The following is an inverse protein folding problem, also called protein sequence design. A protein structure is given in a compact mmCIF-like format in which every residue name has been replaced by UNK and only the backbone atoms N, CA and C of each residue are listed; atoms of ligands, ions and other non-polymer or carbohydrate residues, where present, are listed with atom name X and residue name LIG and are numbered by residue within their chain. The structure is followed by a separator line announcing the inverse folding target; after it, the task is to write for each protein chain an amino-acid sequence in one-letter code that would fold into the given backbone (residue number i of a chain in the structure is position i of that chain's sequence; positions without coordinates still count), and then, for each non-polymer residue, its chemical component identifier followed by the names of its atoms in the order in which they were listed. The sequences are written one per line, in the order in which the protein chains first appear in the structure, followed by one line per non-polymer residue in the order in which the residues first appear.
data_IF_522221848785
#
_entry.id   IF_522221848785
#
_cell.length_a   1.000
_cell.length_b   1.000
_cell.length_c   1.000
_cell.angle_alpha   90.00
_cell.angle_beta   90.00
_cell.angle_gamma   90.00
#
_symmetry.space_group_name_H-M   'P 1'
#
loop_
_entity.id
_entity.type
_entity.pdbx_description
1 polymer ?
#
# COMPACT_ATOMS: atom_id res chain seq x y z
N UNK A 1 9.36 5.58 19.14
CA UNK A 1 8.24 4.73 18.48
C UNK A 1 7.98 5.11 17.13
N UNK A 2 8.37 4.33 16.32
CA UNK A 2 8.46 4.42 14.65
C UNK A 2 6.72 3.71 14.25
N UNK A 3 5.78 4.33 13.82
CA UNK A 3 4.65 3.51 13.40
C UNK A 3 4.48 2.80 11.90
N UNK A 4 5.24 1.66 11.47
CA UNK A 4 4.86 1.27 9.94
C UNK A 4 3.19 0.67 9.97
N UNK A 5 2.75 1.16 8.95
CA UNK A 5 1.35 0.40 8.85
C UNK A 5 1.51 -0.45 7.38
N UNK A 6 1.02 -1.66 7.57
CA UNK A 6 0.66 -3.02 6.32
C UNK A 6 -0.78 -2.45 5.46
N UNK A 7 -0.60 -2.37 4.36
CA UNK A 7 -1.96 -2.53 3.48
C UNK A 7 -2.00 -3.62 2.44
N UNK A 8 -2.63 -4.86 3.03
CA UNK A 8 -2.82 -5.70 2.09
C UNK A 8 -3.80 -5.30 0.96
N UNK A 9 -3.63 -5.36 -0.33
CA UNK A 9 -4.54 -5.23 -1.39
C UNK A 9 -5.45 -6.56 -1.84
N UNK A 10 -4.76 -7.94 -1.39
CA UNK A 10 -5.73 -9.12 -1.84
C UNK A 10 -6.83 -9.34 -1.44
N UNK A 11 -8.00 -9.76 -2.06
CA UNK A 11 -9.15 -10.57 -1.56
C UNK A 11 -8.82 -11.46 -0.91
N UNK A 12 -7.76 -11.99 -0.35
CA UNK A 12 -7.74 -13.31 0.27
C UNK A 12 -7.10 -13.16 0.85
N UNK A 13 -6.56 -13.58 2.07
CA UNK A 13 -5.50 -14.09 3.34
C UNK A 13 -4.60 -15.31 2.93
N UNK A 14 -3.66 -15.20 1.76
CA UNK A 14 -2.97 -16.15 0.91
C UNK A 14 -1.40 -15.69 0.81
N UNK A 15 -0.68 -15.94 -0.38
CA UNK A 15 0.50 -15.63 -0.55
C UNK A 15 1.10 -13.95 -0.08
N UNK A 16 0.03 -13.07 -0.43
CA UNK A 16 0.05 -11.41 -0.54
C UNK A 16 0.34 -11.27 0.77
N UNK A 17 -0.50 -11.75 1.55
CA UNK A 17 -0.87 -11.71 2.75
C UNK A 17 0.14 -12.18 4.01
N UNK A 18 0.98 -13.30 3.48
CA UNK A 18 1.75 -13.93 4.43
C UNK A 18 2.90 -13.27 4.18
N UNK A 19 3.33 -12.71 2.73
CA UNK A 19 4.56 -11.74 2.49
C UNK A 19 4.27 -10.38 3.20
N UNK A 20 3.12 -10.20 3.36
CA UNK A 20 3.28 -8.38 4.34
C UNK A 20 3.52 -8.57 5.81
N UNK A 21 2.90 -9.95 6.38
CA UNK A 21 3.02 -10.37 7.46
C UNK A 21 4.73 -10.82 7.31
N UNK A 22 5.15 -11.12 7.30
CA UNK A 22 6.60 -11.48 6.83
C UNK A 22 7.46 -10.71 7.17
N UNK A 23 6.95 -9.33 6.22
CA UNK A 23 7.71 -8.15 6.15
C UNK A 23 7.74 -7.29 7.64
N UNK A 24 6.26 -7.00 7.92
CA UNK A 24 6.49 -6.60 9.05
C UNK A 24 7.08 -7.04 10.58
N UNK A 25 6.90 -8.62 10.23
CA UNK A 25 7.16 -9.39 11.73
C UNK A 25 9.09 -9.07 11.38
N UNK A 26 9.23 -8.62 10.59
CA UNK A 26 10.82 -8.33 10.45
C UNK A 26 10.98 -6.96 10.21
N UNK A 27 10.08 -5.88 10.55
CA UNK A 27 10.22 -4.69 10.81
C UNK A 27 10.48 -4.55 12.40
N UNK A 28 9.76 -5.53 12.84
CA UNK A 28 9.47 -6.02 14.77
C UNK A 28 10.84 -6.03 15.16
N UNK A 29 10.98 -7.02 14.74
CA UNK A 29 12.63 -7.57 15.04
C UNK A 29 13.66 -5.61 15.22
N UNK A 30 13.46 -4.78 14.37
CA UNK A 30 14.00 -3.75 14.13
C UNK A 30 14.43 -3.13 15.73
N UNK A 31 13.69 -3.02 16.38
CA UNK A 31 13.24 -2.69 17.44
C UNK A 31 12.33 -1.54 17.90
N UNK A 32 12.08 -0.67 18.17
CA UNK A 32 11.17 0.67 18.52
C UNK A 32 10.15 1.20 17.48
N UNK A 33 8.94 -0.10 17.21
CA UNK A 33 8.59 0.27 15.80
C UNK A 33 7.54 -0.44 16.51
N UNK A 34 6.32 0.00 16.26
CA UNK A 34 5.00 -0.63 16.14
C UNK A 34 4.55 -1.09 14.46
N UNK A 35 3.66 -2.05 14.91
CA UNK A 35 3.06 -2.53 13.43
C UNK A 35 1.43 -2.40 13.53
N UNK A 36 0.95 -1.67 12.13
CA UNK A 36 -0.40 -2.59 11.95
C UNK A 36 -0.67 -3.06 10.61
N UNK A 37 -1.50 -4.26 10.41
CA UNK A 37 -1.62 -4.74 9.25
C UNK A 37 -3.16 -4.35 9.12
N UNK A 38 -3.41 -3.38 8.19
CA UNK A 38 -4.68 -3.29 7.63
C UNK A 38 -5.23 -3.92 6.18
N UNK A 39 -6.18 -5.23 5.92
CA UNK A 39 -6.82 -5.63 5.27
C UNK A 39 -7.65 -4.63 4.30
N UNK A 40 -7.52 -4.39 2.67
CA UNK A 40 -8.58 -3.86 1.83
C UNK A 40 -9.61 -5.08 2.00
N UNK A 41 -9.29 -6.29 1.80
CA UNK A 41 -10.67 -7.30 1.56
C UNK A 41 -11.94 -7.02 2.82
N UNK A 42 -12.88 -7.55 1.99
CA UNK A 42 -14.27 -7.38 2.64
C UNK A 42 -14.30 -5.91 3.14
N UNK A 43 -13.70 -4.49 2.49
CA UNK A 43 -14.35 -3.46 2.57
C UNK A 43 -15.22 -2.78 1.70
N UNK A 44 -15.77 -2.08 1.64
CA UNK A 44 -16.66 -1.36 1.13
C UNK A 44 -15.46 0.30 0.52
N UNK A 45 -14.98 0.21 -0.28
CA UNK A 45 -14.28 1.14 -0.57
C UNK A 45 -14.99 1.75 -2.19
N UNK A 46 -15.93 2.95 -2.09
CA UNK A 46 -16.14 3.40 -3.24
C UNK A 46 -14.65 4.10 -3.85
N UNK A 47 -14.41 4.27 -4.99
CA UNK A 47 -13.54 4.72 -6.04
C UNK A 47 -13.79 6.47 -6.35
N UNK A 48 -12.87 6.79 -6.00
CA UNK A 48 -12.44 8.74 -6.46
C UNK A 48 -13.78 8.71 -8.01
N UNK A 49 -14.92 9.71 -7.94
CA UNK A 49 -14.76 10.01 -8.74
C UNK A 49 -14.79 11.50 -9.20
N UNK A 50 -13.64 11.78 -8.89
CA UNK A 50 -13.34 13.22 -8.90
C UNK A 50 -14.35 14.82 -8.71
N UNK A 51 -15.11 14.83 -7.99
CA UNK A 51 -15.78 16.12 -7.80
C UNK A 51 -15.13 16.87 -7.14
N UNK A 52 -13.88 17.10 -6.40
CA UNK A 52 -13.36 17.66 -5.89
C UNK A 52 -14.01 18.52 -4.72
N UNK A 53 -14.99 18.05 -4.31
CA UNK A 53 -15.29 19.07 -2.80
C UNK A 53 -14.64 18.85 -1.71
N UNK A 54 -13.63 17.75 -1.66
CA UNK A 54 -12.93 17.38 -0.05
C UNK A 54 -11.67 18.63 -0.75
N UNK A 55 -11.37 19.43 -1.54
CA UNK A 55 -10.47 19.91 -1.72
C UNK A 55 -10.93 21.48 -2.30
N UNK A 56 -12.50 21.58 -1.98
CA UNK A 56 -13.79 22.79 -1.76
C UNK A 56 -13.51 23.30 -0.74
N UNK A 57 -13.68 21.85 0.35
CA UNK A 57 -14.09 22.03 1.58
C UNK A 57 -13.17 22.19 2.78
N UNK A 58 -11.14 21.85 2.18
CA UNK A 58 -10.46 21.95 2.63
C UNK A 58 -9.86 20.83 3.14
N UNK A 59 -10.75 19.71 2.98
CA UNK A 59 -11.07 18.56 4.37
C UNK A 59 -9.94 17.60 3.91
N UNK A 60 -9.76 16.77 4.88
CA UNK A 60 -8.07 15.86 4.67
C UNK A 60 -8.94 14.54 4.44
N UNK A 61 -10.37 14.30 4.23
CA UNK A 61 -10.79 13.29 3.75
C UNK A 61 -11.67 12.96 2.99
N UNK A 62 -12.33 12.37 2.10
CA UNK A 62 -13.18 12.15 1.29
C UNK A 62 -14.72 12.77 2.48
N UNK A 63 -15.69 13.68 1.56
CA UNK A 63 -16.56 14.23 2.48
C UNK A 63 -17.85 13.88 1.68
N UNK A 64 -17.92 13.17 0.43
CA UNK A 64 -19.05 13.13 -0.25
C UNK A 64 -19.46 10.70 0.31
N UNK A 65 -18.46 10.10 0.90
CA UNK A 65 -18.36 8.54 0.87
C UNK A 65 -17.95 8.49 2.12
N UNK A 66 -18.98 8.26 2.81
CA UNK A 66 -18.83 7.53 4.33
C UNK A 66 -18.76 6.02 4.28
N UNK A 67 -17.60 5.38 4.19
CA UNK A 67 -17.44 4.45 3.69
C UNK A 67 -16.23 3.26 4.63
N UNK A 68 -15.67 2.23 4.83
CA UNK A 68 -14.54 1.66 5.07
C UNK A 68 -13.55 2.36 4.99
N UNK A 69 -13.36 3.81 4.37
CA UNK A 69 -11.79 4.38 3.21
C UNK A 69 -12.00 5.23 5.22
N UNK A 70 -12.59 5.94 5.33
CA UNK A 70 -12.82 6.93 5.93
C UNK A 70 -11.86 6.70 7.57
N UNK A 71 -11.51 5.89 8.34
CA UNK A 71 -10.83 5.54 9.49
C UNK A 71 -9.39 5.27 8.90
N UNK A 72 -9.52 4.80 7.73
CA UNK A 72 -8.20 4.51 7.09
C UNK A 72 -6.80 5.90 6.75
N UNK A 73 -8.02 6.86 6.50
CA UNK A 73 -7.07 8.31 6.10
C UNK A 73 -6.54 8.72 7.60
N UNK A 74 -6.78 8.75 8.58
CA UNK A 74 -6.02 8.78 9.69
C UNK A 74 -4.91 7.95 10.19
N UNK A 75 -5.31 6.58 10.25
CA UNK A 75 -4.35 5.16 10.16
C UNK A 75 -2.96 5.94 9.42
N UNK A 76 -3.28 6.07 7.93
CA UNK A 76 -2.04 6.56 6.76
C UNK A 76 -1.62 7.89 7.15
N UNK A 77 -2.05 8.97 7.81
CA UNK A 77 -1.58 10.38 8.04
C UNK A 77 -0.77 10.12 9.37
N UNK A 78 -0.64 9.31 10.40
CA UNK A 78 -0.43 9.18 11.81
C UNK A 78 1.09 7.76 11.51
N UNK A 79 0.94 7.27 10.47
CA UNK A 79 2.20 6.28 10.19
C UNK A 79 3.33 7.09 9.83
N UNK A 80 4.17 6.57 10.17
CA UNK A 80 5.86 7.03 9.58
C UNK A 80 6.32 6.27 8.49
N UNK A 81 5.47 5.22 8.26
CA UNK A 81 5.60 4.19 7.09
C UNK A 81 4.79 3.45 6.81
N UNK A 82 5.02 2.99 5.21
CA UNK A 82 4.02 2.01 4.90
C UNK A 82 4.48 0.75 3.96
N UNK A 83 4.26 -0.28 4.02
CA UNK A 83 4.01 -1.57 3.37
C UNK A 83 2.78 -1.85 2.88
N UNK A 84 2.99 -1.90 1.24
CA UNK A 84 1.94 -2.54 0.41
C UNK A 84 2.27 -3.52 -0.41
N UNK A 85 1.04 -4.54 -0.19
CA UNK A 85 1.54 -6.03 -0.75
C UNK A 85 0.16 -5.95 -1.80
N UNK A 86 0.16 -6.54 -3.01
CA UNK A 86 -0.72 -6.53 -3.81
C UNK A 86 -0.65 -7.93 -4.67
N UNK A 87 -1.34 -8.84 -4.82
CA UNK A 87 -1.23 -9.64 -5.63
C UNK A 87 -1.45 -9.20 -7.17
N UNK A 88 -0.61 -9.47 -8.09
CA UNK A 88 -1.10 -9.39 -9.69
C UNK A 88 -2.44 -9.75 -10.52
N UNK A 89 -3.35 -8.79 -10.80
CA UNK A 89 -4.04 -8.71 -11.92
C UNK A 89 -4.16 -7.94 -12.59
N UNK A 90 -4.51 -9.14 -13.82
CA UNK A 90 -4.13 -8.28 -15.17
C UNK A 90 -2.81 -7.42 -15.22
N UNK A 91 -1.60 -7.57 -14.79
CA UNK A 91 -0.66 -7.38 -15.07
C UNK A 91 -0.28 -6.16 -14.14
N UNK A 92 -1.09 -5.44 -12.91
CA UNK A 92 -1.29 -4.77 -12.13
C UNK A 92 -1.41 -4.98 -10.87
N UNK A 93 -1.74 -4.11 -9.69
CA UNK A 93 -2.40 -3.71 -8.69
C UNK A 93 -4.27 -4.38 -8.55
N UNK A 94 -4.63 -4.83 -7.52
CA UNK A 94 -5.70 -5.39 -7.23
C UNK A 94 -6.64 -4.15 -7.17
N UNK A 95 -8.20 -4.08 -8.47
CA UNK A 95 -9.09 -2.72 -8.08
C UNK A 95 -9.43 -2.09 -6.99
N UNK A 96 -9.18 -3.47 -5.83
CA UNK A 96 -9.63 -2.59 -4.31
C UNK A 96 -8.35 -2.03 -3.77
N UNK A 97 -7.24 -2.16 -3.97
CA UNK A 97 -6.38 -1.24 -3.82
C UNK A 97 -5.81 0.07 -4.59
N UNK A 98 -6.56 -0.49 -6.24
CA UNK A 98 -6.51 1.41 -7.12
C UNK A 98 -7.49 2.24 -6.65
N UNK A 99 -9.00 1.32 -5.77
CA UNK A 99 -9.78 2.74 -5.20
C UNK A 99 -9.58 3.24 -3.89
N UNK A 100 -8.22 2.62 -3.16
CA UNK A 100 -8.14 2.89 -2.04
C UNK A 100 -6.55 3.79 -2.39
N UNK A 101 -6.63 4.20 -3.53
CA UNK A 101 -5.31 5.11 -3.78
C UNK A 101 -5.67 6.05 -4.73
N UNK A 102 -7.00 5.85 -5.11
CA UNK A 102 -7.70 7.33 -5.80
C UNK A 102 -8.67 8.06 -4.97
N UNK A 103 -8.36 7.57 -4.03
CA UNK A 103 -9.12 7.99 -2.40
C UNK A 103 -8.06 8.91 -1.56
N UNK A 104 -7.06 9.21 -2.41
CA UNK A 104 -6.36 10.48 -1.73
C UNK A 104 -5.57 11.53 -2.30
N UNK A 105 -7.07 11.85 -3.05
CA UNK A 105 -7.05 13.55 -3.51
C UNK A 105 -7.00 14.18 -2.08
N UNK A 106 -7.97 13.96 -1.04
CA UNK A 106 -8.08 15.15 -0.25
C UNK A 106 -6.38 15.08 0.52
N UNK A 107 -5.57 14.41 -0.17
CA UNK A 107 -3.80 14.91 0.82
C UNK A 107 -3.20 16.25 0.43
N UNK A 108 -4.13 16.57 -0.98
CA UNK A 108 -3.15 17.62 -1.53
C UNK A 108 -3.59 19.13 -0.85
N UNK A 109 -4.36 19.01 0.18
CA UNK A 109 -4.57 20.20 1.12
C UNK A 109 -3.77 19.92 2.28
N UNK A 110 -3.32 18.89 3.04
CA UNK A 110 -2.18 18.41 3.63
C UNK A 110 -1.43 18.85 2.76
N UNK A 111 -0.87 18.77 1.74
CA UNK A 111 0.59 18.99 1.13
C UNK A 111 0.64 20.36 1.22
N UNK A 112 -0.54 21.34 0.39
CA UNK A 112 -0.80 22.58 0.57
C UNK A 112 0.13 23.47 1.91
N UNK A 113 -0.51 22.54 2.68
CA UNK A 113 -0.06 23.71 4.00
C UNK A 113 0.91 23.14 4.88
N UNK A 114 1.93 21.86 4.53
CA UNK A 114 2.91 21.13 4.52
C UNK A 114 2.99 20.22 3.63
N UNK A 115 4.19 20.72 2.42
CA UNK A 115 4.97 20.72 1.44
C UNK A 115 5.82 19.14 1.64
N UNK A 116 6.14 18.99 2.90
CA UNK A 116 7.05 18.42 3.86
C UNK A 116 6.52 16.81 4.46
N UNK A 117 5.06 17.03 4.86
CA UNK A 117 4.38 15.82 5.08
C UNK A 117 4.58 14.81 4.84
N UNK A 118 4.51 14.51 3.97
CA UNK A 118 4.48 13.05 3.54
C UNK A 118 6.03 12.83 2.81
N UNK A 119 7.03 13.67 2.80
CA UNK A 119 8.28 13.40 2.57
C UNK A 119 9.31 13.12 4.23
N UNK A 120 8.68 12.34 4.84
CA UNK A 120 9.15 12.44 6.19
C UNK A 120 8.70 10.85 6.49
N UNK A 121 7.62 10.25 5.12
CA UNK A 121 7.07 8.54 5.48
C UNK A 121 8.05 8.01 4.66
N UNK A 122 8.13 6.97 4.70
CA UNK A 122 8.64 5.69 3.94
C UNK A 122 7.39 4.84 3.48
N UNK A 123 7.71 4.39 2.03
CA UNK A 123 7.31 3.71 1.56
C UNK A 123 7.95 2.37 1.08
N UNK A 124 7.20 1.06 0.99
CA UNK A 124 7.97 -0.26 0.41
C UNK A 124 7.04 -1.13 -0.56
N UNK A 125 6.95 -1.64 -1.25
CA UNK A 125 5.74 -2.20 -2.79
C UNK A 125 6.31 -3.95 -2.12
N UNK A 126 5.86 -4.50 -2.38
CA UNK A 126 5.44 -6.26 -2.33
C UNK A 126 4.60 -6.27 -3.56
N UNK A 127 5.03 -7.03 -4.55
CA UNK A 127 3.84 -8.06 -5.62
C UNK A 127 4.14 -9.11 -5.56
N UNK A 128 2.82 -10.02 -5.79
CA UNK A 128 3.04 -11.50 -5.47
C UNK A 128 1.96 -11.91 -6.78
N UNK A 129 3.19 -12.59 -8.02
CA UNK A 129 2.66 -12.99 -9.34
C UNK A 129 2.55 -14.59 -9.13
N UNK A 130 1.28 -15.20 -10.00
CA UNK A 130 1.05 -16.54 -10.30
C UNK A 130 2.37 -17.52 -10.75
N UNK A 131 2.84 -16.54 -11.50
CA UNK A 131 4.37 -16.81 -12.70
C UNK A 131 5.54 -15.91 -12.11
N UNK A 132 6.78 -16.33 -12.20
CA UNK A 132 8.17 -15.75 -12.31
C UNK A 132 8.20 -14.22 -12.56
N UNK A 133 7.53 -14.60 -14.21
CA UNK A 133 7.56 -13.32 -14.85
C UNK A 133 6.25 -12.88 -14.91
N UNK A 134 5.11 -12.27 -13.95
CA UNK A 134 3.56 -12.91 -14.58
C UNK A 134 2.98 -11.26 -14.30
N UNK A 135 4.04 -10.38 -14.56
CA UNK A 135 3.70 -8.94 -14.33
C UNK A 135 4.36 -8.18 -13.07
N UNK A 136 4.52 -8.34 -11.83
CA UNK A 136 5.57 -8.34 -10.49
C UNK A 136 5.75 -6.75 -10.68
N UNK A 137 6.37 -6.08 -11.75
CA UNK A 137 6.77 -5.19 -12.14
C UNK A 137 5.58 -3.90 -12.39
N UNK A 138 4.76 -4.40 -12.88
CA UNK A 138 3.78 -3.29 -13.12
C UNK A 138 2.53 -3.22 -12.10
N UNK A 139 2.32 -4.37 -10.92
CA UNK A 139 1.90 -3.68 -9.87
C UNK A 139 2.96 -2.97 -9.10
N UNK A 140 4.29 -3.19 -8.84
CA UNK A 140 5.16 -2.33 -7.78
C UNK A 140 5.10 -1.40 -8.55
N UNK A 141 5.32 -0.95 -9.77
CA UNK A 141 5.32 0.37 -10.27
C UNK A 141 4.12 1.36 -9.95
N UNK A 142 3.01 0.57 -9.89
CA UNK A 142 1.55 1.29 -9.00
C UNK A 142 1.80 1.66 -8.10
N UNK A 143 2.07 0.58 -7.25
CA UNK A 143 2.51 0.97 -6.12
C UNK A 143 3.32 2.28 -5.80
N UNK A 144 4.62 1.99 -6.55
CA UNK A 144 5.86 3.36 -6.68
C UNK A 144 4.99 4.31 -6.71
N UNK A 145 4.29 4.77 -7.85
CA UNK A 145 3.48 5.88 -8.52
C UNK A 145 2.73 6.54 -7.33
N UNK A 146 2.27 5.68 -6.77
CA UNK A 146 0.93 6.03 -5.51
C UNK A 146 2.08 7.04 -4.43
N UNK A 147 2.71 6.08 -4.33
CA UNK A 147 4.04 7.45 -3.11
C UNK A 147 4.84 8.22 -3.13
N UNK A 148 4.94 7.87 -4.90
CA UNK A 148 5.86 9.27 -5.30
C UNK A 148 4.82 10.26 -5.27
N UNK A 149 3.72 10.07 -5.88
CA UNK A 149 2.25 11.33 -6.45
C UNK A 149 1.95 11.83 -4.53
N UNK A 150 2.30 11.04 -3.47
CA UNK A 150 2.23 11.77 -2.08
C UNK A 150 3.47 12.28 -1.59
N UNK A 151 4.62 11.85 -2.63
CA UNK A 151 5.61 12.52 -2.00
C UNK A 151 6.70 11.85 -1.01
N UNK A 152 6.42 10.37 -0.87
CA UNK A 152 7.01 9.55 -0.23
C UNK A 152 8.29 9.16 -0.54
N UNK A 153 9.42 8.88 0.88
CA UNK A 153 10.33 8.25 -0.05
C UNK A 153 9.94 6.76 -0.31
N UNK A 154 10.72 6.41 -1.20
CA UNK A 154 10.92 4.82 -1.46
C UNK A 154 11.82 3.96 -1.06
N UNK A 155 11.65 3.00 -0.44
CA UNK A 155 12.91 2.29 0.30
C UNK A 155 12.57 1.31 -0.48
N UNK A 156 13.55 0.40 -1.09
CA UNK A 156 13.54 -1.42 -1.67
C UNK A 156 14.51 -1.80 -0.61
N UNK A 157 14.65 -3.17 -0.77
CA UNK A 157 15.40 -4.48 -0.09
C UNK A 157 16.77 -4.10 -0.50
N UNK A 158 17.70 -2.91 -1.17
CA UNK A 158 18.94 -2.80 -1.85
C UNK A 158 19.24 -2.97 -2.55
N UNK A 159 20.54 -2.89 -3.52
CA UNK A 159 20.72 -3.75 -4.11
C UNK A 159 20.10 -4.99 -4.91
N UNK A 160 19.80 -4.78 -5.82
CA UNK A 160 18.98 -5.83 -6.84
C UNK A 160 17.93 -6.34 -6.55
N UNK A 161 17.29 -5.39 -5.90
CA UNK A 161 15.24 -5.49 -5.65
C UNK A 161 14.93 -4.38 -5.61
N UNK A 162 15.66 -3.10 -7.20
CA UNK A 162 15.24 -2.15 -7.35
C UNK A 162 13.72 -1.52 -6.94
N UNK A 163 12.41 -2.08 -7.51
CA UNK A 163 11.07 -1.64 -7.46
C UNK A 163 10.49 -1.88 -6.07
N UNK A 164 11.23 -2.71 -5.11
CA UNK A 164 10.48 -3.83 -3.58
C UNK A 164 10.59 -5.03 -4.05
N UNK A 165 9.57 -5.60 -3.50
CA UNK A 165 9.83 -7.18 -3.33
C UNK A 165 8.43 -8.28 -4.43
N UNK A 166 9.55 -8.42 -5.39
CA UNK A 166 9.18 -9.39 -6.63
C UNK A 166 9.18 -10.80 -6.88
N UNK A 167 7.62 -11.16 -5.81
CA UNK A 167 7.11 -12.70 -5.67
C UNK A 167 6.13 -13.49 -6.31
N UNK A 168 6.39 -14.61 -6.69
CA UNK A 168 5.83 -15.72 -7.34
C UNK A 168 5.44 -16.96 -6.34
N UNK A 169 4.03 -17.48 -7.00
CA UNK A 169 3.41 -18.38 -6.27
C UNK A 169 3.39 -19.71 -7.25
N UNK A 170 3.99 -20.50 -7.46
CA UNK A 170 4.00 -21.60 -8.94
C UNK A 170 2.63 -22.56 -8.07
N UNK A 171 2.48 -23.16 -6.89
CA UNK A 171 0.80 -23.59 -6.76
C UNK A 171 -0.17 -22.58 -6.46
N UNK A 172 -1.34 -22.29 -7.46
CA UNK A 172 -2.49 -21.85 -7.67
C UNK A 172 -3.10 -21.92 -6.63
N UNK A 173 -2.82 -21.16 -5.43
CA UNK A 173 -4.24 -21.28 -4.36
C UNK A 173 -3.69 -22.28 -2.93
N UNK A 174 -2.46 -22.76 -3.16
CA UNK A 174 -1.81 -23.56 -2.17
C UNK A 174 -1.45 -22.83 -0.85
N UNK A 175 -1.02 -21.69 -1.01
CA UNK A 175 -0.94 -20.92 0.35
C UNK A 175 1.25 -21.26 0.60
N UNK A 176 1.36 -22.38 -0.46
CA UNK A 176 2.67 -22.26 -0.04
C UNK A 176 3.77 -21.73 -0.99
N UNK A 177 4.60 -20.19 -0.20
CA UNK A 177 5.52 -19.56 -1.52
C UNK A 177 7.20 -19.69 -0.54
N UNK A 178 7.74 -19.90 -2.28
CA UNK A 178 9.03 -20.38 -1.82
C UNK A 178 10.02 -18.99 -2.28
N UNK A 179 10.73 -18.46 -1.10
CA UNK A 179 12.08 -17.51 -0.97
C UNK A 179 13.28 -18.13 -1.26
N UNK A 180 13.75 -17.50 -2.77
CA UNK A 180 14.98 -18.17 -3.10
C UNK A 180 15.64 -16.95 -2.24
N UNK A 181 16.76 -17.91 -1.13
CA UNK A 181 17.46 -16.71 -1.09
C UNK A 181 18.89 -16.75 -1.78
#
# INVERSE_FOLDING_TARGET
MVKIIGICGSPRRKSSYAALREALDGALETGDVEVELIELRARKLNFCIHCNKCLREDAVRCTVYEDDMTPLYEKVYQADGMIIASPVYEMNITAQLAAFFNRFRPTWNIIKKDPTFFNRKVGAAIAVGGTRNGGQEGALNAILGFYHTQGMVVCNGGAGTYAGASLWNPGMGQGKWTTRK
#
